data_IF_345612182279
#
_entry.id   IF_345612182279
#
_cell.length_a   1.000
_cell.length_b   1.000
_cell.length_c   1.000
_cell.angle_alpha   90.00
_cell.angle_beta   90.00
_cell.angle_gamma   90.00
#
_symmetry.space_group_name_H-M   'P 1'
#
loop_
_entity.id
_entity.type
_entity.pdbx_description
1 polymer ?
#
# COMPACT_ATOMS: atom_id res chain seq x y z
N UNK A 1 0.43 -1.75 2.76
CA UNK A 1 0.23 -3.15 3.22
C UNK A 1 -1.76 -2.52 3.94
N UNK A 2 -2.15 -3.96 3.60
CA UNK A 2 -3.62 -3.61 4.03
C UNK A 2 -3.66 -4.97 5.07
N UNK A 3 -4.22 -4.39 6.59
CA UNK A 3 -4.93 -5.49 7.40
C UNK A 3 -5.87 -5.52 8.02
N UNK A 4 -6.14 -6.86 7.92
CA UNK A 4 -7.88 -7.71 7.62
C UNK A 4 -8.15 -8.16 8.82
N UNK A 5 -8.94 -7.96 9.76
CA UNK A 5 -9.82 -8.92 10.64
C UNK A 5 -10.11 -9.63 10.29
N UNK A 6 -10.12 -11.10 9.83
CA UNK A 6 -10.92 -12.19 9.22
C UNK A 6 -11.71 -13.12 9.71
N UNK A 7 -11.31 -12.76 11.28
CA UNK A 7 -12.44 -13.95 12.53
C UNK A 7 -11.74 -13.16 13.52
N UNK A 8 -12.70 -12.04 14.22
CA UNK A 8 -13.10 -11.33 15.30
C UNK A 8 -13.11 -12.29 16.70
N UNK A 9 -14.07 -13.12 16.39
CA UNK A 9 -14.59 -14.07 17.57
C UNK A 9 -13.43 -15.56 17.63
N UNK A 10 -12.47 -15.85 16.81
CA UNK A 10 -12.33 -17.01 16.84
C UNK A 10 -13.28 -17.71 16.60
N UNK A 11 -14.09 -17.81 15.52
CA UNK A 11 -15.01 -19.04 14.96
C UNK A 11 -14.40 -20.07 14.25
N UNK A 12 -13.35 -19.72 13.62
CA UNK A 12 -12.99 -20.26 12.70
C UNK A 12 -12.34 -22.22 12.95
N UNK A 13 -12.40 -22.79 12.83
CA UNK A 13 -11.52 -23.93 12.99
C UNK A 13 -9.83 -23.35 11.86
N UNK A 14 -9.05 -24.57 12.47
CA UNK A 14 -7.63 -24.08 11.90
C UNK A 14 -7.83 -25.02 10.76
N UNK A 15 -8.38 -25.79 10.18
CA UNK A 15 -8.53 -26.52 8.76
C UNK A 15 -9.07 -24.71 8.00
N UNK A 16 -10.40 -24.53 8.38
CA UNK A 16 -11.25 -23.51 7.42
C UNK A 16 -10.33 -22.24 7.19
N UNK A 17 -9.45 -21.90 8.38
CA UNK A 17 -8.45 -20.82 8.26
C UNK A 17 -7.41 -21.29 7.30
N UNK A 18 -7.08 -22.27 6.89
CA UNK A 18 -6.02 -22.37 6.36
C UNK A 18 -6.34 -22.54 4.84
N UNK A 19 -7.70 -22.86 5.24
CA UNK A 19 -8.27 -23.27 3.16
C UNK A 19 -8.50 -21.86 3.05
N UNK A 20 -9.13 -20.62 3.61
CA UNK A 20 -9.30 -19.35 3.43
C UNK A 20 -8.00 -18.49 2.90
N UNK A 21 -7.02 -18.86 3.60
CA UNK A 21 -5.64 -18.23 3.07
C UNK A 21 -5.68 -18.96 1.67
N UNK A 22 -5.64 -20.26 1.34
CA UNK A 22 -5.41 -20.91 0.01
C UNK A 22 -6.84 -20.15 -0.74
N UNK A 23 -7.77 -19.94 -0.17
CA UNK A 23 -8.39 -19.33 -1.44
C UNK A 23 -7.87 -17.98 -1.78
N UNK A 24 -7.37 -16.87 -0.88
CA UNK A 24 -6.71 -15.90 -1.52
C UNK A 24 -5.78 -16.04 -2.09
N UNK A 25 -4.68 -16.68 -1.87
CA UNK A 25 -3.34 -17.18 -2.56
C UNK A 25 -3.69 -17.30 -3.88
N UNK A 26 -4.67 -17.87 -4.58
CA UNK A 26 -5.34 -18.68 -6.06
C UNK A 26 -5.64 -16.82 -6.59
N UNK A 27 -6.10 -16.30 -5.95
CA UNK A 27 -6.09 -14.89 -6.52
C UNK A 27 -4.82 -13.99 -7.07
N UNK A 28 -3.84 -14.57 -6.75
CA UNK A 28 -2.45 -13.66 -7.17
C UNK A 28 -2.38 -12.51 -6.42
N UNK A 29 -2.42 -12.98 -5.09
CA UNK A 29 -1.91 -11.57 -4.09
C UNK A 29 -1.60 -12.38 -3.19
N UNK A 30 -0.51 -11.11 -2.87
CA UNK A 30 0.62 -11.58 -1.58
C UNK A 30 -0.36 -11.42 -0.42
N UNK A 31 0.10 -12.65 0.64
CA UNK A 31 -0.95 -12.58 1.48
C UNK A 31 0.05 -13.36 2.77
N UNK A 32 -0.26 -11.92 3.65
CA UNK A 32 0.76 -12.32 5.24
C UNK A 32 -0.14 -13.17 6.28
N UNK A 33 0.45 -14.17 6.87
CA UNK A 33 -0.80 -14.54 7.48
C UNK A 33 0.08 -15.60 8.74
N UNK A 34 -0.59 -15.49 9.71
CA UNK A 34 0.55 -16.23 10.85
C UNK A 34 -0.48 -17.56 10.26
N UNK A 35 0.63 -18.70 10.73
CA UNK A 35 0.20 -20.02 10.46
C UNK A 35 -0.98 -20.37 11.79
N UNK A 36 -1.98 -21.82 10.80
CA UNK A 36 -2.82 -22.07 11.51
C UNK A 36 -2.49 -22.64 12.77
N UNK A 37 -1.55 -23.13 13.16
CA UNK A 37 -0.62 -23.51 14.60
C UNK A 37 -0.45 -22.69 15.61
N UNK A 38 -0.61 -21.25 15.07
CA UNK A 38 -0.50 -20.25 16.02
C UNK A 38 -1.71 -18.64 16.02
N UNK A 39 -2.60 -19.29 15.85
CA UNK A 39 -3.78 -18.61 15.64
C UNK A 39 -3.95 -18.16 17.07
N UNK A 40 -4.05 -16.85 17.02
CA UNK A 40 -4.83 -16.01 18.17
C UNK A 40 -6.14 -16.44 18.45
N UNK A 41 -6.62 -16.62 19.91
CA UNK A 41 -7.78 -17.61 20.45
C UNK A 41 -9.40 -16.23 19.82
N UNK A 42 -8.98 -14.80 19.77
CA UNK A 42 -9.66 -14.01 19.15
C UNK A 42 -8.62 -13.02 18.05
N UNK A 43 -9.87 -12.27 17.77
CA UNK A 43 -9.21 -11.03 16.42
C UNK A 43 -7.79 -11.51 15.45
N UNK A 44 -8.46 -12.69 14.89
CA UNK A 44 -7.24 -13.12 13.89
C UNK A 44 -7.44 -12.24 12.79
N UNK A 45 -5.77 -11.92 12.15
CA UNK A 45 -5.60 -10.81 11.19
C UNK A 45 -4.79 -11.56 10.16
N UNK A 46 -5.20 -11.20 8.98
CA UNK A 46 -3.98 -11.45 7.96
C UNK A 46 -3.31 -9.65 7.39
N UNK A 47 -2.65 -10.12 6.21
CA UNK A 47 -2.29 -8.89 5.73
C UNK A 47 -1.90 -9.24 4.23
N UNK A 48 -2.38 -7.89 3.59
CA UNK A 48 -1.97 -7.90 1.99
C UNK A 48 -0.97 -7.20 1.51
N UNK A 49 0.39 -7.43 0.93
CA UNK A 49 0.35 -6.48 0.15
C UNK A 49 0.45 -6.30 -0.99
N UNK A 50 -0.45 -4.71 -1.18
CA UNK A 50 -1.08 -4.59 -2.32
C UNK A 50 -0.15 -3.57 -2.56
N UNK A 51 0.52 -3.78 -4.13
CA UNK A 51 1.24 -2.90 -4.94
C UNK A 51 0.91 -1.58 -5.48
N UNK A 52 -0.31 -1.69 -5.73
CA UNK A 52 -1.03 -0.24 -5.89
C UNK A 52 -2.60 0.02 -5.23
N UNK A 53 -2.37 0.77 -4.23
CA UNK A 53 -4.30 0.58 -3.94
C UNK A 53 -4.45 1.54 -4.65
N UNK A 54 -4.04 2.22 -5.62
CA UNK A 54 -4.44 3.43 -6.34
C UNK A 54 -5.10 3.13 -7.91
N UNK A 55 -4.37 1.77 -8.01
CA UNK A 55 -4.92 1.57 -9.52
C UNK A 55 -6.15 0.52 -10.14
N UNK A 56 -6.51 0.18 -9.05
CA UNK A 56 -8.00 -0.95 -9.76
C UNK A 56 -8.73 -1.20 -8.57
N UNK A 57 -8.14 -1.45 -7.08
CA UNK A 57 -8.50 -1.95 -5.83
C UNK A 57 -8.35 -0.86 -4.67
N UNK A 58 -9.56 -0.81 -3.67
CA UNK A 58 -9.63 0.24 -3.02
C UNK A 58 -9.21 -1.14 -1.67
N UNK A 59 -9.00 -0.47 -0.55
CA UNK A 59 -8.90 -1.12 1.05
C UNK A 59 -9.94 -2.17 1.52
N UNK A 60 -11.51 -1.52 0.88
CA UNK A 60 -12.45 -2.58 1.15
C UNK A 60 -12.36 -3.38 0.25
N UNK A 61 -11.99 -3.64 -0.80
CA UNK A 61 -12.03 -4.48 -1.49
C UNK A 61 -11.56 -5.80 -1.08
N UNK A 62 -10.49 -5.68 -0.38
CA UNK A 62 -9.30 -6.69 0.06
C UNK A 62 -10.39 -7.42 1.45
N UNK A 63 -10.99 -6.49 1.99
CA UNK A 63 -12.32 -6.49 2.95
C UNK A 63 -13.15 -8.31 2.58
N UNK A 64 -13.98 -7.59 1.63
CA UNK A 64 -14.70 -8.32 0.66
C UNK A 64 -14.27 -9.42 0.14
N UNK A 65 -13.55 -9.89 -0.33
CA UNK A 65 -12.26 -10.93 -0.60
C UNK A 65 -12.31 -11.67 0.52
N UNK A 66 -11.91 -11.07 1.95
CA UNK A 66 -11.90 -11.71 2.84
C UNK A 66 -13.41 -12.59 3.67
N UNK A 67 -14.50 -12.09 3.25
CA UNK A 67 -15.59 -12.25 3.43
C UNK A 67 -15.95 -13.07 2.75
N UNK A 68 -15.49 -13.47 1.22
CA UNK A 68 -15.81 -14.01 0.39
C UNK A 68 -15.03 -15.49 0.55
N UNK A 69 -13.74 -15.34 1.08
CA UNK A 69 -12.66 -16.57 1.25
C UNK A 69 -13.11 -17.07 2.67
N UNK A 70 -13.63 -16.44 3.79
CA UNK A 70 -13.69 -17.02 5.34
C UNK A 70 -15.06 -17.24 5.48
N UNK A 71 -16.06 -16.71 4.93
CA UNK A 71 -17.77 -16.58 5.17
C UNK A 71 -17.58 -16.25 6.45
N UNK A 72 -17.36 -15.22 7.02
CA UNK A 72 -17.36 -14.95 7.99
C UNK A 72 -17.08 -12.94 7.91
N UNK A 73 -17.84 -11.90 8.67
CA UNK A 73 -17.31 -10.91 8.26
C UNK A 73 -16.10 -10.45 8.62
N UNK A 74 -15.58 -9.79 7.79
CA UNK A 74 -14.14 -8.91 7.74
C UNK A 74 -14.17 -7.34 8.33
N UNK A 75 -13.42 -7.08 8.53
CA UNK A 75 -13.13 -5.33 9.18
C UNK A 75 -11.74 -5.15 8.45
N UNK A 76 -11.73 -4.32 8.24
CA UNK A 76 -10.30 -3.66 8.17
C UNK A 76 -10.12 -2.98 9.36
N UNK A 77 -8.40 -3.95 9.00
CA UNK A 77 -7.87 -3.26 10.50
C UNK A 77 -6.60 -2.13 9.81
N UNK A 78 -5.38 -1.80 10.50
CA UNK A 78 -4.44 -0.68 10.43
C UNK A 78 -3.58 -0.62 8.86
N UNK A 79 -4.81 -0.04 7.94
CA UNK A 79 -4.01 0.04 6.48
C UNK A 79 -2.86 1.24 6.34
N UNK A 80 -1.16 0.52 6.63
CA UNK A 80 0.11 1.33 6.22
C UNK A 80 0.42 1.08 4.48
N UNK A 81 0.83 2.34 4.57
CA UNK A 81 1.91 2.56 3.47
C UNK A 81 2.83 2.12 3.45
N UNK A 82 3.28 1.27 2.66
CA UNK A 82 5.01 0.39 2.75
C UNK A 82 5.67 1.74 1.74
N UNK A 83 6.64 2.43 1.73
CA UNK A 83 7.26 3.55 0.98
C UNK A 83 8.44 2.16 0.33
N UNK A 84 8.51 1.81 -1.08
CA UNK A 84 9.48 1.38 -1.12
C UNK A 84 10.42 1.85 -2.27
N UNK A 85 10.44 3.29 -2.42
CA UNK A 85 11.56 3.81 -3.23
C UNK A 85 10.54 3.98 -4.46
N UNK A 86 9.35 3.32 -4.93
CA UNK A 86 9.04 3.05 -6.39
C UNK A 86 8.28 4.57 -7.10
N UNK A 87 8.47 4.88 -8.43
CA UNK A 87 7.44 5.93 -8.98
C UNK A 87 6.09 6.36 -8.07
N UNK A 88 5.44 4.82 -8.19
CA UNK A 88 4.45 5.22 -7.45
C UNK A 88 4.50 5.51 -6.21
N UNK A 89 5.53 5.64 -5.42
CA UNK A 89 5.73 6.41 -4.40
C UNK A 89 5.54 7.55 -4.45
N UNK A 90 6.39 8.32 -5.27
CA UNK A 90 6.28 9.54 -5.89
C UNK A 90 4.84 9.84 -6.29
N UNK A 91 4.32 9.38 -6.72
CA UNK A 91 2.42 9.51 -7.21
C UNK A 91 1.66 9.45 -5.95
N UNK A 92 1.83 8.76 -5.33
CA UNK A 92 1.23 8.73 -3.82
C UNK A 92 1.52 9.84 -3.31
N UNK A 93 2.59 10.26 -2.81
CA UNK A 93 2.88 11.39 -2.26
C UNK A 93 2.08 12.89 -3.08
N UNK A 94 2.19 13.08 -4.52
CA UNK A 94 1.95 13.90 -5.14
C UNK A 94 0.62 13.95 -5.25
N UNK A 95 -0.28 12.78 -5.22
CA UNK A 95 -1.75 13.16 -5.19
C UNK A 95 -1.93 13.28 -3.76
N UNK A 96 -1.83 13.28 -2.23
CA UNK A 96 -1.81 13.51 -1.34
C UNK A 96 -1.31 15.28 -1.23
N UNK A 97 -0.79 16.01 -2.12
CA UNK A 97 -0.36 16.70 -1.74
C UNK A 97 -1.29 17.83 -2.96
N UNK A 98 -2.58 16.72 -3.83
CA UNK A 98 -2.94 17.79 -4.44
C UNK A 98 -2.38 18.14 -6.46
N UNK A 99 -1.21 17.63 -6.23
CA UNK A 99 -0.64 18.11 -7.10
C UNK A 99 -0.31 17.16 -8.55
N UNK A 100 -0.01 17.62 -9.24
CA UNK A 100 0.01 16.89 -10.54
C UNK A 100 1.31 17.22 -11.43
N UNK A 101 2.28 16.07 -11.68
CA UNK A 101 3.51 16.23 -11.96
C UNK A 101 3.53 15.31 -12.99
N UNK A 102 4.58 15.43 -13.82
CA UNK A 102 5.27 14.19 -14.40
C UNK A 102 7.08 13.45 -13.86
N UNK A 103 6.84 12.73 -13.16
CA UNK A 103 7.99 12.11 -12.62
C UNK A 103 8.70 10.94 -13.48
N UNK A 104 10.30 11.26 -13.98
CA UNK A 104 11.23 10.83 -14.22
C UNK A 104 12.54 10.28 -13.46
N UNK A 105 12.94 8.83 -13.39
CA UNK A 105 13.73 8.15 -12.92
C UNK A 105 14.94 8.40 -13.59
N UNK A 106 16.09 8.74 -13.59
CA UNK A 106 17.86 8.13 -13.97
C UNK A 106 18.22 7.76 -12.83
N UNK A 107 19.54 6.74 -13.26
CA UNK A 107 20.40 6.67 -12.59
C UNK A 107 21.78 7.17 -12.80
N UNK A 108 22.72 7.21 -12.32
CA UNK A 108 24.41 7.84 -12.65
C UNK A 108 25.16 7.30 -11.68
N UNK A 109 26.26 6.34 -12.41
CA UNK A 109 27.64 5.88 -11.25
C UNK A 109 27.08 5.66 -9.81
N UNK A 110 26.07 5.05 -9.31
CA UNK A 110 25.33 4.32 -7.83
C UNK A 110 24.34 5.66 -7.58
N UNK A 111 24.64 6.65 -7.92
CA UNK A 111 23.37 7.46 -7.41
C UNK A 111 22.07 7.23 -8.33
N UNK A 112 21.00 7.44 -7.37
CA UNK A 112 19.71 7.34 -7.94
C UNK A 112 18.79 8.71 -7.92
N UNK A 113 18.68 9.38 -8.94
CA UNK A 113 18.11 10.38 -8.76
C UNK A 113 16.45 10.75 -9.46
N UNK A 114 15.52 11.18 -9.12
CA UNK A 114 13.71 11.53 -8.86
C UNK A 114 14.08 12.57 -9.60
N UNK A 115 13.30 13.00 -10.82
CA UNK A 115 13.19 14.21 -10.95
C UNK A 115 11.45 14.32 -11.01
N UNK A 116 11.14 15.60 -10.58
CA UNK A 116 9.38 15.63 -10.38
C UNK A 116 9.01 17.39 -11.27
N UNK A 117 8.65 17.17 -12.46
CA UNK A 117 8.54 18.15 -12.75
C UNK A 117 7.01 18.65 -12.64
N UNK A 118 6.75 19.90 -12.49
CA UNK A 118 5.32 20.03 -12.09
C UNK A 118 5.11 21.44 -13.00
N UNK A 119 3.30 21.48 -13.17
CA UNK A 119 2.93 22.35 -14.18
C UNK A 119 3.33 23.94 -12.95
N UNK A 120 3.51 25.11 -13.33
CA UNK A 120 3.63 26.04 -12.81
C UNK A 120 2.46 27.07 -12.67
N UNK A 121 1.65 26.58 -13.00
CA UNK A 121 -0.27 26.31 -12.04
C UNK A 121 -0.46 26.14 -10.97
N UNK A 122 0.07 24.50 -10.91
CA UNK A 122 0.13 23.75 -9.35
C UNK A 122 1.04 24.03 -8.52
N UNK A 123 2.35 25.14 -8.64
CA UNK A 123 3.75 25.23 -7.69
C UNK A 123 3.06 26.10 -6.88
N UNK A 124 1.73 26.80 -7.22
CA UNK A 124 1.24 27.96 -5.73
C UNK A 124 0.25 27.38 -4.82
N UNK A 125 0.19 25.67 -5.04
CA UNK A 125 -0.76 24.93 -3.89
C UNK A 125 -0.13 24.15 -2.87
N UNK A 126 1.38 24.32 -3.01
CA UNK A 126 2.05 23.10 -2.01
C UNK A 126 3.60 24.24 -2.00
N UNK A 127 3.97 24.26 -0.50
CA UNK A 127 5.72 24.75 -0.42
C UNK A 127 6.74 23.83 -1.28
N UNK A 128 7.20 24.28 -1.93
CA UNK A 128 8.04 23.37 -2.73
C UNK A 128 9.12 22.61 -1.17
N UNK A 129 9.68 23.19 -0.54
CA UNK A 129 10.62 22.15 0.84
C UNK A 129 9.73 21.46 1.14
N UNK A 130 8.08 21.39 1.48
CA UNK A 130 7.34 20.01 2.45
C UNK A 130 7.20 18.86 1.33
N UNK A 131 6.52 19.67 0.04
CA UNK A 131 7.16 18.42 -1.20
C UNK A 131 8.24 17.64 -1.24
N UNK A 132 9.11 18.46 -1.30
CA UNK A 132 10.59 18.11 -1.32
C UNK A 132 10.93 16.98 0.19
N UNK A 133 10.70 17.37 0.78
CA UNK A 133 10.74 16.54 2.00
C UNK A 133 9.94 15.47 1.90
N UNK A 134 8.55 15.62 1.47
CA UNK A 134 8.08 13.85 1.65
C UNK A 134 8.22 13.10 0.80
N UNK A 135 8.53 13.57 -0.60
CA UNK A 135 8.79 12.62 -1.69
C UNK A 135 10.64 12.61 -1.32
N UNK A 136 11.06 12.71 -0.78
CA UNK A 136 12.80 12.34 -0.14
C UNK A 136 12.71 11.14 0.72
N UNK A 137 11.66 11.41 1.43
CA UNK A 137 11.74 10.75 2.79
C UNK A 137 10.56 8.87 2.26
N UNK A 138 10.31 9.40 0.88
CA UNK A 138 9.33 8.20 0.28
C UNK A 138 9.87 7.94 -0.73
N UNK A 139 10.87 8.18 -1.31
CA UNK A 139 11.55 7.64 -2.57
C UNK A 139 12.96 6.63 -1.77
N UNK A 140 13.34 7.46 -0.70
CA UNK A 140 14.86 6.87 -0.32
C UNK A 140 16.09 7.38 -0.87
N UNK A 141 15.82 8.37 -2.01
CA UNK A 141 16.76 8.84 -3.09
C UNK A 141 16.73 10.22 -3.36
N UNK A 142 17.75 10.45 -4.22
CA UNK A 142 18.00 11.94 -4.51
C UNK A 142 16.64 12.19 -5.20
N UNK A 143 16.20 13.75 -4.60
CA UNK A 143 14.80 13.98 -5.15
C UNK A 143 14.97 15.63 -5.88
N UNK A 144 14.81 16.10 -7.21
CA UNK A 144 14.88 17.36 -8.17
C UNK A 144 13.11 17.65 -8.47
N UNK A 145 12.89 18.91 -7.78
CA UNK A 145 11.45 19.66 -8.06
C UNK A 145 12.33 20.59 -9.62
N UNK A 146 11.37 20.33 -10.40
CA UNK A 146 11.40 21.65 -11.56
C UNK A 146 10.05 22.07 -12.03
N UNK A 147 10.19 23.48 -12.16
CA UNK A 147 8.65 23.67 -12.63
C UNK A 147 8.63 24.06 -14.12
N UNK A 148 7.64 23.74 -15.10
CA UNK A 148 7.45 24.08 -15.89
C UNK A 148 6.64 24.93 -17.16
#
# INVERSE_FOLDING_TARGET
MIRVIVDAEGALTRAEYEAGIGRLAALDLEVIAAPGARLADRRREIEFIAEDLDQGRSAQDYADLCVSAFGLPAELGVTTYISRGTDDDALGVLNRFGVVADVTRSYTDDDELVTVTIARAESRRVPESRLHTALEAALNCEVRIRFA
#
